data_IF_219376214103
#
_entry.id   IF_219376214103
#
_cell.length_a   1.000
_cell.length_b   1.000
_cell.length_c   1.000
_cell.angle_alpha   90.00
_cell.angle_beta   90.00
_cell.angle_gamma   90.00
#
_symmetry.space_group_name_H-M   'P 1'
#
loop_
_entity.id
_entity.type
_entity.pdbx_description
1 polymer ?
#
# COMPACT_ATOMS: atom_id res chain seq x y z
N UNK A 1 0.18 22.48 0.08
CA UNK A 1 -0.74 23.59 1.46
C UNK A 1 1.23 24.36 1.42
N UNK A 2 0.61 26.23 1.47
CA UNK A 2 1.42 26.72 1.08
C UNK A 2 2.65 26.64 2.84
N UNK A 3 1.41 26.42 3.73
CA UNK A 3 2.43 26.28 5.13
C UNK A 3 3.08 25.07 5.77
N UNK A 4 1.82 23.96 5.26
CA UNK A 4 2.74 22.59 5.47
C UNK A 4 4.20 21.70 4.72
N UNK A 5 3.97 22.48 3.15
CA UNK A 5 4.51 21.96 2.16
C UNK A 5 5.09 20.35 2.34
N UNK A 6 3.83 19.79 2.01
CA UNK A 6 3.73 18.34 2.10
C UNK A 6 3.58 17.71 0.68
N UNK A 7 4.55 16.63 0.44
CA UNK A 7 4.07 15.99 -0.90
C UNK A 7 3.35 14.90 -0.68
N UNK A 8 2.25 14.71 -0.86
CA UNK A 8 1.71 13.10 -1.08
C UNK A 8 1.28 12.69 -2.45
N UNK A 9 1.96 10.96 -2.31
CA UNK A 9 1.57 10.73 -3.09
C UNK A 9 0.99 9.38 -2.89
N UNK A 10 -0.08 8.60 -3.57
CA UNK A 10 -1.17 7.41 -3.65
C UNK A 10 -1.31 6.61 -4.72
N UNK A 11 -1.95 5.62 -4.11
CA UNK A 11 -1.84 4.37 -5.34
C UNK A 11 -2.72 3.72 -4.71
N UNK A 12 -3.61 2.88 -5.66
CA UNK A 12 -4.69 1.72 -5.15
C UNK A 12 -4.67 0.88 -6.12
N UNK A 13 -4.78 -0.30 -5.41
CA UNK A 13 -4.83 -1.21 -6.28
C UNK A 13 -6.36 -1.47 -7.50
N UNK A 14 -5.75 -1.99 -8.45
CA UNK A 14 -7.01 -2.18 -9.45
C UNK A 14 -7.44 -3.67 -9.62
N UNK A 15 -8.41 -3.79 -8.02
CA UNK A 15 -9.34 -4.89 -7.66
C UNK A 15 -10.24 -4.04 -7.98
N UNK A 16 -10.97 -5.90 -8.77
CA UNK A 16 -12.48 -5.04 -9.18
C UNK A 16 -13.58 -6.03 -8.38
N UNK A 17 -13.93 -5.54 -7.27
CA UNK A 17 -14.40 -6.99 -6.80
C UNK A 17 -15.76 -6.40 -6.24
N UNK A 18 -16.89 -7.07 -6.66
CA UNK A 18 -18.26 -7.15 -6.69
C UNK A 18 -19.05 -7.50 -5.06
N UNK A 19 -19.85 -6.90 -4.74
CA UNK A 19 -20.48 -7.63 -3.57
C UNK A 19 -19.38 -7.14 -2.25
N UNK A 20 -20.15 -7.58 -1.24
CA UNK A 20 -19.66 -7.46 0.18
C UNK A 20 -18.12 -7.90 0.37
N UNK A 21 -17.47 -6.84 0.94
CA UNK A 21 -16.15 -7.23 1.00
C UNK A 21 -16.33 -7.57 2.56
N UNK A 22 -14.92 -9.13 3.21
CA UNK A 22 -15.31 -9.06 4.26
C UNK A 22 -14.37 -8.66 5.79
N UNK A 23 -15.11 -7.80 6.51
CA UNK A 23 -14.78 -7.25 7.83
C UNK A 23 -13.19 -7.72 7.86
N UNK A 24 -12.47 -8.72 7.58
CA UNK A 24 -11.10 -8.94 8.29
C UNK A 24 -10.50 -8.36 7.07
N UNK A 25 -10.67 -7.52 6.10
CA UNK A 25 -9.68 -6.68 5.67
C UNK A 25 -9.07 -5.59 6.10
N UNK A 26 -10.13 -5.25 7.13
CA UNK A 26 -9.40 -4.22 8.32
C UNK A 26 -8.19 -4.99 9.34
N UNK A 27 -8.66 -6.34 9.55
CA UNK A 27 -7.01 -7.01 10.21
C UNK A 27 -5.86 -7.17 9.41
N UNK A 28 -6.45 -7.48 7.69
CA UNK A 28 -5.05 -7.51 7.14
C UNK A 28 -4.31 -6.19 6.53
N UNK A 29 -5.02 -5.18 6.64
CA UNK A 29 -4.43 -3.93 6.85
C UNK A 29 -3.43 -3.47 7.72
N UNK A 30 -4.16 -4.23 9.24
CA UNK A 30 -3.14 -3.79 10.17
C UNK A 30 -2.34 -4.37 10.39
N UNK A 31 -2.00 -5.88 10.04
CA UNK A 31 -1.15 -6.52 9.82
C UNK A 31 0.21 -6.34 9.02
N UNK A 32 -0.21 -5.75 7.35
CA UNK A 32 0.83 -5.35 6.60
C UNK A 32 1.21 -4.26 6.94
N UNK A 33 0.38 -2.96 7.42
CA UNK A 33 1.08 -2.11 8.00
C UNK A 33 1.95 -1.97 9.08
N UNK A 34 2.06 -2.85 10.20
CA UNK A 34 3.26 -3.57 11.05
C UNK A 34 4.50 -3.48 10.35
N UNK A 35 4.17 -3.96 9.38
CA UNK A 35 5.49 -4.39 8.21
C UNK A 35 6.45 -3.47 7.26
N UNK A 36 5.30 -2.49 7.48
CA UNK A 36 5.34 -1.11 6.39
C UNK A 36 6.53 -0.16 6.79
N UNK A 37 7.55 -0.30 5.61
CA UNK A 37 8.52 0.91 6.68
C UNK A 37 8.32 2.55 6.19
N UNK A 38 7.93 2.42 4.94
CA UNK A 38 7.48 3.78 4.62
C UNK A 38 5.77 4.14 4.03
N UNK A 39 5.17 5.39 4.30
CA UNK A 39 3.51 5.30 4.06
C UNK A 39 2.65 4.13 4.99
N UNK A 40 1.83 3.98 4.45
CA UNK A 40 0.67 3.11 5.10
C UNK A 40 -0.59 2.62 3.51
N UNK A 41 -0.71 1.58 4.54
CA UNK A 41 -2.55 1.12 3.02
C UNK A 41 -3.78 1.43 4.06
N UNK A 42 -4.31 1.64 3.44
CA UNK A 42 -6.08 1.91 4.22
C UNK A 42 -6.94 1.21 3.26
N UNK A 43 -8.06 0.59 3.55
CA UNK A 43 -9.53 0.22 2.71
C UNK A 43 -10.14 1.48 3.14
N UNK A 44 -10.56 1.94 1.45
CA UNK A 44 -11.66 2.35 1.40
C UNK A 44 -12.95 1.39 0.81
N UNK A 45 -13.81 1.65 2.14
CA UNK A 45 -15.15 0.91 1.87
C UNK A 45 -16.07 1.45 0.80
N UNK A 46 -16.21 2.77 0.52
CA UNK A 46 -17.10 3.23 -0.70
C UNK A 46 -16.41 2.55 -1.61
N UNK A 47 -15.18 2.79 -2.17
CA UNK A 47 -14.63 2.40 -3.26
C UNK A 47 -14.29 0.93 -3.49
N UNK A 48 -14.22 0.19 -2.37
CA UNK A 48 -13.86 -1.64 -1.62
C UNK A 48 -12.23 -1.64 -2.81
N UNK A 49 -11.63 -0.71 -2.48
CA UNK A 49 -10.17 -1.06 -2.88
C UNK A 49 -9.51 -0.50 -1.30
N UNK A 50 -8.44 -0.96 -1.64
CA UNK A 50 -6.96 -0.78 -0.94
C UNK A 50 -6.11 0.53 -1.54
N UNK A 51 -5.68 1.37 -0.61
CA UNK A 51 -4.74 2.31 -1.44
C UNK A 51 -3.53 2.61 -0.83
N UNK A 52 -2.64 2.75 -0.80
CA UNK A 52 -1.58 3.47 -0.48
C UNK A 52 -0.90 4.39 -0.51
N UNK A 53 -0.91 5.66 0.84
CA UNK A 53 -0.18 7.02 0.55
C UNK A 53 0.72 6.51 1.61
N UNK A 54 1.72 7.84 0.89
CA UNK A 54 3.24 8.42 1.05
C UNK A 54 3.59 9.77 1.22
N UNK A 55 3.40 10.07 2.72
CA UNK A 55 3.49 11.93 2.53
C UNK A 55 4.78 12.08 2.89
N UNK A 56 5.42 13.48 2.31
CA UNK A 56 7.01 13.51 3.09
C UNK A 56 6.74 14.82 2.71
N UNK A 57 7.10 15.63 4.07
CA UNK A 57 7.99 17.15 3.87
C UNK A 57 8.64 17.39 3.21
N UNK A 58 8.52 18.29 2.70
CA UNK A 58 9.51 19.39 1.30
C UNK A 58 10.17 20.58 1.99
N UNK A 59 9.85 21.15 3.38
CA UNK A 59 9.71 22.05 4.00
C UNK A 59 11.12 22.27 3.64
N UNK A 60 11.43 23.88 3.45
CA UNK A 60 13.06 24.13 3.10
C UNK A 60 13.33 24.08 1.54
N UNK A 61 12.52 23.34 0.70
CA UNK A 61 12.82 23.04 -0.57
C UNK A 61 12.15 23.78 -1.65
N UNK A 62 12.57 24.71 -2.56
CA UNK A 62 11.53 24.93 -3.58
C UNK A 62 10.90 24.05 -4.26
N UNK A 63 11.67 23.17 -4.81
CA UNK A 63 10.90 22.19 -5.54
C UNK A 63 11.73 21.36 -5.54
N UNK A 64 11.06 19.81 -5.89
CA UNK A 64 11.54 18.69 -6.13
C UNK A 64 12.21 18.40 -7.30
N UNK A 65 13.37 17.77 -7.60
CA UNK A 65 14.27 18.07 -8.55
C UNK A 65 13.58 16.20 -9.35
N UNK A 66 13.99 15.79 -10.43
CA UNK A 66 13.18 14.01 -11.25
C UNK A 66 13.73 13.15 -10.51
N UNK A 67 15.12 13.14 -9.86
CA UNK A 67 15.82 12.27 -9.11
C UNK A 67 14.96 12.17 -7.94
N UNK A 68 14.32 13.41 -7.02
CA UNK A 68 13.75 13.31 -5.88
C UNK A 68 12.09 12.44 -6.29
N UNK A 69 11.23 12.51 -7.55
CA UNK A 69 10.37 12.57 -7.81
C UNK A 69 10.46 11.16 -7.99
N UNK A 70 11.12 10.78 -8.77
CA UNK A 70 11.38 9.14 -9.02
C UNK A 70 11.84 8.18 -7.75
N UNK A 71 12.49 8.81 -6.76
CA UNK A 71 12.62 8.24 -5.64
C UNK A 71 11.52 7.83 -4.94
N UNK A 72 10.49 8.99 -4.85
CA UNK A 72 8.86 8.87 -3.59
C UNK A 72 8.15 7.66 -4.81
N UNK A 73 8.22 8.14 -5.89
CA UNK A 73 7.56 6.71 -6.54
C UNK A 73 7.94 5.60 -6.83
N UNK A 74 9.38 5.01 -6.68
CA UNK A 74 10.03 4.03 -6.20
C UNK A 74 9.48 3.38 -4.73
N UNK A 75 9.61 4.00 -3.97
CA UNK A 75 9.22 4.17 -2.85
C UNK A 75 7.44 3.32 -2.83
N UNK A 76 6.69 4.06 -3.33
CA UNK A 76 5.55 3.51 -3.88
C UNK A 76 5.21 2.12 -4.48
N UNK A 77 5.40 2.30 -5.19
CA UNK A 77 5.84 1.15 -6.10
C UNK A 77 6.03 -0.04 -5.49
N UNK A 78 7.60 0.00 -4.89
CA UNK A 78 8.11 -1.60 -4.38
C UNK A 78 7.32 -1.54 -2.93
N UNK A 79 6.52 -0.58 -1.93
CA UNK A 79 5.71 -1.32 -0.99
C UNK A 79 4.71 -2.00 -1.67
N UNK A 80 3.33 -1.25 -2.60
CA UNK A 80 2.47 -1.76 -3.65
C UNK A 80 3.16 -3.14 -3.91
N UNK A 81 4.02 -3.31 -4.79
CA UNK A 81 4.29 -4.37 -5.58
C UNK A 81 4.40 -5.66 -4.53
N UNK A 82 5.20 -5.56 -2.98
CA UNK A 82 5.30 -5.96 -2.01
C UNK A 82 3.84 -6.51 -1.54
N UNK A 83 3.52 -6.30 -1.37
CA UNK A 83 2.00 -6.49 -0.71
C UNK A 83 0.64 -6.71 -1.41
N UNK A 84 0.83 -6.53 -2.60
CA UNK A 84 -0.70 -6.52 -3.40
C UNK A 84 -0.64 -8.21 -3.78
N UNK A 85 0.08 -9.31 -3.59
CA UNK A 85 -0.24 -10.66 -3.81
C UNK A 85 -0.75 -11.18 -2.76
N UNK A 86 -0.57 -9.91 -1.08
CA UNK A 86 -1.44 -10.43 0.01
C UNK A 86 -2.84 -10.52 -0.09
N UNK A 87 -3.14 -8.98 -0.89
CA UNK A 87 -4.62 -8.11 -0.97
C UNK A 87 -5.33 -9.39 -2.10
N UNK A 88 -4.37 -9.61 -2.86
CA UNK A 88 -4.99 -10.33 -4.20
C UNK A 88 -5.65 -11.72 -3.73
N UNK A 89 -4.63 -12.33 -2.63
CA UNK A 89 -5.14 -13.75 -2.42
C UNK A 89 -6.23 -13.22 -1.12
N UNK A 90 -6.19 -12.23 -0.56
CA UNK A 90 -7.30 -12.04 0.28
C UNK A 90 -8.76 -11.96 -0.05
N UNK A 91 -8.86 -10.81 -1.54
CA UNK A 91 -9.68 -10.05 -2.46
C UNK A 91 -10.24 -11.76 -2.76
N UNK A 92 -9.81 -12.23 -3.64
CA UNK A 92 -9.91 -13.29 -4.94
C UNK A 92 -9.86 -14.71 -4.48
N UNK A 93 -8.94 -15.21 -3.36
CA UNK A 93 -8.73 -16.32 -2.76
C UNK A 93 -9.75 -16.26 -1.68
N UNK A 94 -10.49 -15.64 -0.70
CA UNK A 94 -10.89 -15.77 0.83
C UNK A 94 -10.07 -16.49 1.60
N UNK A 95 -8.67 -16.23 1.34
CA UNK A 95 -8.44 -17.00 2.46
C UNK A 95 -7.80 -15.62 3.83
N UNK A 96 -7.11 -16.00 4.99
CA UNK A 96 -7.17 -15.68 6.28
C UNK A 96 -6.05 -15.11 6.06
N UNK A 97 -6.47 -13.54 6.84
CA UNK A 97 -5.15 -12.75 6.81
C UNK A 97 -3.67 -13.06 6.68
N UNK A 98 -3.51 -13.71 8.25
CA UNK A 98 -2.02 -13.69 8.62
C UNK A 98 -1.64 -15.20 7.41
N UNK A 99 -2.29 -15.64 7.41
CA UNK A 99 -1.84 -16.71 6.03
C UNK A 99 -1.27 -16.30 4.73
N UNK A 100 -2.17 -15.41 4.48
CA UNK A 100 -1.97 -14.79 2.82
C UNK A 100 -0.73 -13.80 3.04
N UNK A 101 -0.39 -13.28 4.11
CA UNK A 101 0.89 -12.75 4.59
C UNK A 101 1.76 -12.93 4.26
N UNK A 102 1.61 -14.38 5.42
CA UNK A 102 3.09 -15.43 5.25
C UNK A 102 3.18 -16.08 4.01
N UNK A 103 2.15 -16.24 3.11
CA UNK A 103 2.62 -16.76 1.99
C UNK A 103 2.92 -16.24 0.91
N UNK A 104 2.59 -14.68 0.69
CA UNK A 104 3.03 -14.25 -0.06
C UNK A 104 4.97 -13.53 0.18
N UNK A 105 5.02 -13.46 1.45
CA UNK A 105 6.41 -13.00 1.94
C UNK A 105 7.34 -13.88 1.88
N UNK A 106 6.82 -15.19 2.20
CA UNK A 106 7.79 -16.68 1.55
C UNK A 106 8.33 -16.60 0.18
N UNK A 107 7.06 -16.15 -0.94
CA UNK A 107 7.17 -16.03 -2.18
C UNK A 107 8.09 -15.07 -2.75
N UNK A 108 7.95 -13.79 -2.28
CA UNK A 108 8.99 -12.27 -2.47
C UNK A 108 10.39 -12.75 -1.79
N UNK A 109 10.64 -13.24 -0.94
CA UNK A 109 11.91 -14.31 -0.55
C UNK A 109 12.64 -15.30 -1.22
N UNK A 110 11.25 -16.08 -1.85
CA UNK A 110 11.82 -16.93 -2.75
C UNK A 110 12.38 -16.25 -4.05
N UNK A 111 11.91 -15.80 -4.83
CA UNK A 111 12.15 -15.14 -5.79
C UNK A 111 13.45 -14.03 -5.75
N UNK A 112 13.87 -13.32 -4.47
CA UNK A 112 15.01 -12.99 -4.38
C UNK A 112 16.21 -14.06 -4.29
#
# INVERSE_FOLDING_TARGET
DEYNQIISVSSHFDINKKGKISKNIYSLVSIVNEKVNLGYFHFCSKLKTVFFKYQVSVKGFDFLNQEQVEDLLNVVTKECDKYFPAFYLFFYKKQDPKYVLNASLIETYGEA
#
